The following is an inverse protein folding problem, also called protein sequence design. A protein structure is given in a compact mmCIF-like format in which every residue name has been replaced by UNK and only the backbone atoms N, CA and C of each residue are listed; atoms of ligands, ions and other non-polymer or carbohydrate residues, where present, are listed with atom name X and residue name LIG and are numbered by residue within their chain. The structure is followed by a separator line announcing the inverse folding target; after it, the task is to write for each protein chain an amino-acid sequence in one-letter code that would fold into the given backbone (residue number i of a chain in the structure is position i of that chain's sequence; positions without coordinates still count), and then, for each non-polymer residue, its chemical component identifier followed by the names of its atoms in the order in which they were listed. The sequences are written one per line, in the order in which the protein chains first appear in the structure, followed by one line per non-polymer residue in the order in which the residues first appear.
data_IF_584643846618
#
_entry.id   IF_584643846618
#
_cell.length_a   1.000
_cell.length_b   1.000
_cell.length_c   1.000
_cell.angle_alpha   90.00
_cell.angle_beta   90.00
_cell.angle_gamma   90.00
#
_symmetry.space_group_name_H-M   'P 1'
#
loop_
_entity.id
_entity.type
_entity.pdbx_description
1 polymer ?
#
# COMPACT_ATOMS: atom_id res chain seq x y z
N UNK A 1 -6.68 -14.49 -5.93
CA UNK A 1 -5.98 -15.57 -6.67
C UNK A 1 -4.38 -14.88 -6.43
N UNK A 2 -3.21 -15.65 -7.05
CA UNK A 2 -2.26 -15.56 -6.65
C UNK A 2 -1.75 -15.56 -5.10
N UNK A 3 -1.90 -13.94 -4.35
CA UNK A 3 -1.69 -13.98 -3.08
C UNK A 3 -2.23 -15.22 -2.58
N UNK A 4 -3.38 -15.85 -2.70
CA UNK A 4 -3.93 -17.53 -2.11
C UNK A 4 -3.10 -18.24 -2.47
N UNK A 5 -2.54 -18.28 -3.16
CA UNK A 5 -1.81 -19.37 -4.02
C UNK A 5 -0.53 -19.86 -3.20
N UNK A 6 -0.01 -18.09 -3.16
CA UNK A 6 1.37 -18.16 -2.46
C UNK A 6 1.38 -18.80 -0.84
N UNK A 7 0.05 -18.27 -0.26
CA UNK A 7 -0.04 -18.30 1.79
C UNK A 7 -0.16 -19.50 1.35
N UNK A 8 -1.06 -20.30 0.43
CA UNK A 8 -1.19 -21.64 0.65
C UNK A 8 0.14 -22.62 0.52
N UNK A 9 1.66 -22.20 -0.18
CA UNK A 9 2.73 -22.68 -0.74
C UNK A 9 3.83 -22.57 0.91
N UNK A 10 3.11 -21.79 1.96
CA UNK A 10 4.20 -21.27 2.98
C UNK A 10 4.94 -20.10 3.20
N UNK A 11 4.21 -19.16 1.97
CA UNK A 11 5.38 -18.11 1.76
C UNK A 11 4.98 -17.18 3.16
N UNK A 12 5.66 -16.52 4.28
CA UNK A 12 5.52 -16.14 5.46
C UNK A 12 4.84 -14.57 4.89
N UNK A 13 5.55 -14.10 4.01
CA UNK A 13 5.02 -12.38 3.97
C UNK A 13 4.34 -12.25 2.69
N UNK A 14 3.11 -12.02 2.63
CA UNK A 14 2.09 -12.07 1.20
C UNK A 14 1.92 -10.71 1.16
N UNK A 15 2.06 -9.54 0.62
CA UNK A 15 1.35 -8.15 0.59
C UNK A 15 0.71 -7.97 -0.81
N UNK A 16 -0.44 -6.96 -0.48
CA UNK A 16 -1.25 -6.47 -1.87
C UNK A 16 -0.35 -5.42 -1.87
N UNK A 17 -1.14 -4.79 -3.41
CA UNK A 17 -0.50 -3.21 -3.81
C UNK A 17 -1.17 -2.24 -3.14
N UNK A 18 -1.52 -2.37 -1.88
CA UNK A 18 -2.14 -0.78 -1.40
C UNK A 18 -1.42 -0.04 -0.72
N UNK A 19 -0.78 -0.81 -0.27
CA UNK A 19 0.63 -0.10 0.09
C UNK A 19 1.58 0.95 -0.76
N UNK A 20 1.31 0.05 -1.91
CA UNK A 20 2.28 1.07 -3.46
C UNK A 20 1.50 1.79 -3.55
N UNK A 21 0.00 1.42 -3.91
CA UNK A 21 -0.91 2.59 -4.22
C UNK A 21 -1.53 4.18 -3.31
N UNK A 22 -0.78 3.81 -2.21
CA UNK A 22 -1.12 5.05 -1.35
C UNK A 22 0.33 5.94 -1.33
N UNK A 23 1.56 5.23 -1.27
CA UNK A 23 2.37 6.00 -1.30
C UNK A 23 3.33 6.52 -2.81
N UNK A 24 2.73 6.35 -4.02
CA UNK A 24 2.62 6.62 -5.28
C UNK A 24 2.00 7.59 -5.13
N UNK A 25 0.54 7.81 -4.73
CA UNK A 25 -0.08 8.77 -4.25
C UNK A 25 0.20 10.60 -3.45
N UNK A 26 1.12 9.99 -2.59
CA UNK A 26 1.65 10.69 -1.62
C UNK A 26 2.78 11.31 -2.36
N UNK A 27 3.13 10.65 -3.02
CA UNK A 27 4.44 10.98 -4.42
C UNK A 27 4.31 11.92 -4.96
N UNK A 28 3.10 11.74 -5.82
CA UNK A 28 2.19 12.66 -6.24
C UNK A 28 1.89 13.89 -6.14
N UNK A 29 1.00 13.59 -4.79
CA UNK A 29 0.81 15.23 -4.01
C UNK A 29 1.80 15.57 -3.67
N UNK A 30 3.11 15.33 -3.35
CA UNK A 30 4.29 15.96 -3.04
C UNK A 30 4.55 17.00 -4.47
N UNK A 31 4.51 16.58 -5.49
CA UNK A 31 4.64 16.86 -6.53
C UNK A 31 4.22 18.41 -6.67
N UNK A 32 2.74 18.14 -6.31
CA UNK A 32 1.72 19.03 -6.56
C UNK A 32 1.76 20.23 -5.58
N UNK A 33 1.85 19.77 -4.52
CA UNK A 33 1.63 20.96 -3.23
C UNK A 33 3.00 20.63 -1.95
N UNK A 34 4.31 20.36 -2.92
CA UNK A 34 5.28 20.63 -2.36
C UNK A 34 5.59 20.20 -0.60
N UNK A 35 4.96 19.30 -0.42
CA UNK A 35 5.03 18.38 0.93
C UNK A 35 4.14 17.03 0.80
N UNK A 36 5.40 16.02 1.55
CA UNK A 36 4.63 14.83 1.60
C UNK A 36 3.79 14.31 2.79
N UNK A 37 3.01 13.88 2.14
CA UNK A 37 1.73 13.84 3.48
C UNK A 37 2.17 12.56 4.20
N UNK A 38 1.46 12.18 5.31
CA UNK A 38 1.46 10.75 5.99
C UNK A 38 0.43 9.61 5.55
N UNK A 39 1.14 8.66 4.98
CA UNK A 39 0.31 7.75 4.76
C UNK A 39 -0.57 6.51 5.43
N UNK A 40 0.00 7.08 6.58
CA UNK A 40 -0.22 5.75 8.01
C UNK A 40 -1.78 5.60 8.18
N UNK A 41 -2.51 6.84 8.47
CA UNK A 41 -3.79 6.88 8.65
C UNK A 41 -4.68 6.48 7.09
N UNK A 42 -4.71 7.13 6.36
CA UNK A 42 -4.85 6.81 5.06
C UNK A 42 -5.03 5.02 4.82
N UNK A 43 -3.60 4.43 4.93
CA UNK A 43 -3.47 2.72 4.80
C UNK A 43 -4.32 2.27 6.13
N UNK A 44 -4.66 2.73 7.23
CA UNK A 44 -5.14 2.03 7.89
C UNK A 44 -7.09 2.24 8.19
N UNK A 45 -7.11 3.46 7.38
CA UNK A 45 -9.07 3.73 7.04
C UNK A 45 -9.08 2.52 5.65
N UNK A 46 -8.18 2.22 5.12
CA UNK A 46 -8.56 1.24 3.69
C UNK A 46 -8.28 -0.10 3.69
N UNK A 47 -7.89 -0.35 4.96
CA UNK A 47 -7.51 -1.90 5.56
C UNK A 47 -9.01 -2.13 5.68
N UNK A 48 -9.43 -3.42 5.28
CA UNK A 48 -10.81 -4.17 5.30
C UNK A 48 -10.42 -5.17 6.90
#
# INVERSE_FOLDING_TARGET
PFMTWAAARGFQQVTDGLGMLVEQAADSYQIWNGERPSTSHVLAMLRP
#
